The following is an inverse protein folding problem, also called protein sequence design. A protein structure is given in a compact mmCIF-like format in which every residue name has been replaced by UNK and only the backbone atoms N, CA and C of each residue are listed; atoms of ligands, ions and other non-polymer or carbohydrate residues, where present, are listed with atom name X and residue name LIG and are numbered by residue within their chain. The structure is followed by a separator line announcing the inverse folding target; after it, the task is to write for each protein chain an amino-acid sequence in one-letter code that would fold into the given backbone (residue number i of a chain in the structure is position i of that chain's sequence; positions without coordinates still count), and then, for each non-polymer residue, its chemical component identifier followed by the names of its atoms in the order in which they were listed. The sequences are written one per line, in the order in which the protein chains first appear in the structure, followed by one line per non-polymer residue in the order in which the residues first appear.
data_IF_833671053873
#
_entry.id   IF_833671053873
#
_cell.length_a   1.000
_cell.length_b   1.000
_cell.length_c   1.000
_cell.angle_alpha   90.00
_cell.angle_beta   90.00
_cell.angle_gamma   90.00
#
_symmetry.space_group_name_H-M   'P 1'
#
loop_
_entity.id
_entity.type
_entity.pdbx_description
1 polymer ?
#
# COMPACT_ATOMS: atom_id res chain seq x y z
N UNK A 1 18.96 3.07 -13.52
CA UNK A 1 18.54 2.19 -12.79
C UNK A 1 19.09 0.51 -13.10
N UNK A 2 19.20 0.03 -11.56
CA UNK A 2 19.90 -1.14 -11.73
C UNK A 2 18.61 -2.29 -11.37
N UNK A 3 19.18 -3.28 -12.22
CA UNK A 3 18.15 -4.43 -11.60
C UNK A 3 18.89 -5.62 -10.38
N UNK A 4 18.80 -5.39 -9.13
CA UNK A 4 19.35 -6.05 -8.30
C UNK A 4 19.28 -7.84 -8.32
N UNK A 5 17.93 -7.53 -8.57
CA UNK A 5 17.19 -9.43 -8.67
C UNK A 5 15.62 -9.09 -8.10
N UNK A 6 15.07 -10.67 -8.27
CA UNK A 6 13.90 -10.65 -7.83
C UNK A 6 13.84 -12.20 -6.60
N UNK A 7 12.83 -11.77 -5.41
CA UNK A 7 13.01 -12.96 -4.78
C UNK A 7 11.51 -13.84 -5.17
N UNK A 8 12.00 -15.30 -5.24
CA UNK A 8 10.88 -15.59 -5.87
C UNK A 8 9.93 -15.74 -3.92
N UNK A 9 8.39 -15.69 -4.32
CA UNK A 9 7.48 -16.13 -3.91
C UNK A 9 6.76 -16.91 -3.82
N UNK A 10 6.60 -17.88 -3.21
CA UNK A 10 6.62 -17.61 -1.87
C UNK A 10 7.95 -18.67 -1.08
N UNK A 11 9.03 -18.80 -2.21
CA UNK A 11 9.83 -19.20 -1.56
C UNK A 11 10.85 -18.48 -1.18
N UNK A 12 10.63 -17.23 -1.02
CA UNK A 12 11.84 -15.96 -0.68
C UNK A 12 12.85 -16.74 -0.10
N UNK A 13 14.07 -16.68 0.31
CA UNK A 13 15.21 -16.73 0.88
C UNK A 13 15.41 -16.09 2.18
N UNK A 14 15.64 -16.90 3.33
CA UNK A 14 15.58 -16.18 4.62
C UNK A 14 16.01 -14.93 4.79
N UNK A 15 15.80 -13.68 5.71
CA UNK A 15 16.55 -12.70 5.82
C UNK A 15 17.87 -13.14 6.12
N UNK A 16 18.60 -14.34 6.64
CA UNK A 16 20.18 -14.21 6.60
C UNK A 16 20.75 -14.71 5.52
N UNK A 17 20.30 -15.06 3.92
CA UNK A 17 20.70 -15.34 3.11
C UNK A 17 20.65 -14.27 2.27
N UNK A 18 19.28 -13.41 2.25
CA UNK A 18 19.55 -12.15 2.15
C UNK A 18 20.26 -11.07 2.04
N UNK A 19 20.86 -11.12 3.21
CA UNK A 19 21.76 -10.41 3.84
C UNK A 19 22.98 -11.08 3.35
N UNK A 20 22.88 -12.07 3.20
CA UNK A 20 24.55 -12.33 2.80
C UNK A 20 24.76 -12.12 0.86
N UNK A 21 23.48 -11.70 0.19
CA UNK A 21 23.65 -11.43 -0.83
C UNK A 21 23.67 -9.94 -1.10
N UNK A 22 23.03 -8.94 -0.22
CA UNK A 22 23.31 -7.52 0.02
C UNK A 22 24.47 -7.36 0.82
N UNK A 23 25.30 -8.06 1.45
CA UNK A 23 26.88 -7.55 1.33
C UNK A 23 27.31 -7.30 0.15
N UNK A 24 27.31 -8.52 -0.60
CA UNK A 24 28.02 -8.48 -1.88
C UNK A 24 27.91 -7.22 -2.38
N UNK A 25 26.67 -6.68 -2.87
CA UNK A 25 26.21 -5.48 -2.98
C UNK A 25 26.86 -4.58 -2.45
N UNK A 26 26.79 -3.83 -1.22
CA UNK A 26 27.04 -2.94 -0.39
C UNK A 26 28.50 -2.93 -0.05
N UNK A 27 29.23 -4.21 -0.30
CA UNK A 27 31.03 -4.22 -0.21
C UNK A 27 31.38 -3.30 -1.50
N UNK A 28 30.66 -3.54 -2.99
CA UNK A 28 30.98 -2.80 -4.42
C UNK A 28 30.90 -1.54 -4.24
N UNK A 29 29.62 -1.07 -3.46
CA UNK A 29 29.65 0.16 -3.65
C UNK A 29 30.04 1.23 -2.29
N UNK A 30 30.43 0.78 -1.48
CA UNK A 30 31.74 1.02 -0.44
C UNK A 30 32.62 1.73 -1.26
N UNK A 31 32.98 0.73 -1.90
CA UNK A 31 34.74 0.88 -2.86
C UNK A 31 34.06 1.87 -3.91
N UNK A 32 33.18 1.79 -4.75
CA UNK A 32 32.50 3.05 -5.52
C UNK A 32 32.19 4.51 -4.90
N UNK A 33 31.60 4.24 -3.64
CA UNK A 33 31.28 5.64 -3.12
C UNK A 33 32.82 6.61 -2.59
N UNK A 34 33.68 5.77 -1.63
CA UNK A 34 34.60 6.36 -1.35
C UNK A 34 35.93 5.12 -1.06
N UNK A 35 36.68 5.59 -1.69
CA UNK A 35 37.48 6.81 -2.91
C UNK A 35 36.65 6.65 -3.78
N UNK A 36 36.31 6.02 -4.58
CA UNK A 36 35.92 5.62 -5.70
C UNK A 36 36.72 4.66 -6.86
N UNK A 37 36.01 4.48 -8.03
CA UNK A 37 36.91 3.49 -8.41
C UNK A 37 37.41 4.07 -10.15
N UNK A 38 38.66 3.36 -10.77
CA UNK A 38 39.38 4.23 -11.42
C UNK A 38 38.93 2.89 -12.52
N UNK A 39 37.94 3.17 -13.63
CA UNK A 39 38.06 2.55 -14.88
C UNK A 39 38.87 2.65 -16.00
N UNK A 40 40.03 1.39 -16.11
CA UNK A 40 40.91 1.86 -17.35
C UNK A 40 40.54 2.04 -18.48
N UNK A 41 39.31 1.96 -19.17
CA UNK A 41 38.80 2.04 -20.16
C UNK A 41 37.31 2.08 -20.05
N UNK A 42 36.90 3.26 -21.00
CA UNK A 42 35.36 2.86 -20.83
C UNK A 42 35.08 3.21 -22.27
N UNK A 43 34.17 3.30 -23.02
CA UNK A 43 33.27 3.08 -24.46
C UNK A 43 33.65 4.57 -24.56
N UNK A 44 33.22 5.81 -23.71
CA UNK A 44 33.46 7.35 -24.33
C UNK A 44 34.81 7.53 -24.00
N UNK A 45 35.51 6.83 -22.92
CA UNK A 45 37.30 7.24 -22.28
C UNK A 45 37.82 6.22 -22.42
N UNK A 46 38.56 6.23 -23.90
CA UNK A 46 39.54 5.12 -23.72
C UNK A 46 41.12 5.39 -23.05
N UNK A 47 41.11 6.11 -22.34
CA UNK A 47 42.21 6.58 -21.56
C UNK A 47 41.87 6.20 -19.76
N UNK A 48 40.40 5.56 -19.48
CA UNK A 48 39.98 5.41 -18.59
C UNK A 48 39.60 6.36 -17.71
N UNK A 49 38.74 6.90 -16.61
CA UNK A 49 38.13 7.84 -16.07
C UNK A 49 37.34 7.44 -14.44
N UNK A 50 38.20 7.81 -13.55
CA UNK A 50 37.55 7.56 -12.01
C UNK A 50 35.97 8.04 -12.21
N UNK A 51 35.39 7.15 -11.35
CA UNK A 51 33.91 6.64 -10.98
C UNK A 51 33.78 6.47 -9.68
N UNK A 52 32.77 7.54 -9.51
CA UNK A 52 31.85 7.24 -7.92
C UNK A 52 30.36 6.56 -8.41
N UNK A 53 29.98 5.67 -7.16
CA UNK A 53 28.49 5.23 -7.50
C UNK A 53 28.04 5.18 -6.19
N UNK A 54 26.42 5.39 -5.84
CA UNK A 54 25.27 5.55 -5.39
C UNK A 54 24.08 4.75 -5.62
N UNK A 55 23.27 4.04 -4.72
CA UNK A 55 22.41 3.04 -4.74
C UNK A 55 21.32 3.53 -3.91
N UNK A 56 20.19 4.37 -4.88
CA UNK A 56 19.65 5.34 -4.58
C UNK A 56 18.08 4.96 -5.74
N UNK A 57 17.10 5.42 -5.65
CA UNK A 57 16.71 4.70 -4.48
C UNK A 57 16.18 3.66 -4.78
N UNK A 58 15.39 2.69 -3.53
CA UNK A 58 14.91 1.18 -3.61
C UNK A 58 13.51 1.37 -3.84
N UNK A 59 13.19 0.92 -5.04
CA UNK A 59 11.72 0.75 -5.72
C UNK A 59 11.22 -0.90 -5.46
N UNK A 60 10.54 -1.47 -4.90
CA UNK A 60 9.92 -2.82 -5.11
C UNK A 60 8.71 -2.87 -4.57
N UNK A 61 7.86 -3.78 -4.67
CA UNK A 61 7.04 -4.17 -4.02
C UNK A 61 7.27 -4.20 -2.37
N UNK A 62 5.90 -4.19 -1.52
CA UNK A 62 6.21 -3.75 -0.17
C UNK A 62 7.00 -4.93 0.45
N UNK A 63 6.44 -6.00 0.34
CA UNK A 63 7.17 -7.01 1.04
C UNK A 63 8.93 -7.00 0.90
N UNK A 64 9.24 -6.87 -0.54
CA UNK A 64 10.43 -7.07 -1.09
C UNK A 64 11.61 -5.49 -0.41
N UNK A 65 10.51 -4.48 -0.59
CA UNK A 65 11.34 -3.22 0.40
C UNK A 65 11.92 -3.06 1.64
N UNK A 66 10.42 -4.19 2.23
CA UNK A 66 10.95 -4.40 3.66
C UNK A 66 11.92 -4.81 3.81
N UNK A 67 12.45 -6.29 3.32
CA UNK A 67 13.37 -7.11 3.45
C UNK A 67 14.51 -6.85 3.26
N UNK A 68 14.77 -5.73 2.03
CA UNK A 68 15.82 -5.38 1.41
C UNK A 68 16.41 -4.38 2.42
N UNK A 69 15.42 -3.53 3.26
CA UNK A 69 15.81 -2.19 3.82
C UNK A 69 15.79 -2.29 5.27
N UNK A 70 15.19 -3.52 5.85
CA UNK A 70 15.34 -3.84 7.40
C UNK A 70 14.24 -3.66 7.75
N UNK A 71 13.09 -3.03 7.34
CA UNK A 71 11.71 -2.71 7.83
C UNK A 71 11.03 -4.63 7.96
N UNK A 72 10.15 -4.77 9.16
CA UNK A 72 9.73 -5.89 9.42
C UNK A 72 7.81 -5.39 8.60
N UNK A 73 7.25 -7.03 9.08
CA UNK A 73 5.77 -7.43 8.00
C UNK A 73 5.03 -5.57 8.16
N UNK A 74 4.04 -5.93 7.79
CA UNK A 74 3.24 -4.64 7.16
C UNK A 74 2.03 -4.84 8.05
N UNK A 75 2.13 -5.82 8.89
CA UNK A 75 1.38 -6.13 9.95
C UNK A 75 1.70 -5.97 11.44
N UNK A 76 3.15 -5.07 11.48
CA UNK A 76 3.92 -4.89 12.64
C UNK A 76 3.02 -3.96 13.49
N UNK A 77 3.60 -3.58 14.80
CA UNK A 77 2.92 -2.15 15.32
C UNK A 77 3.29 -0.88 14.86
N UNK A 78 4.82 -0.57 14.03
CA UNK A 78 5.05 -0.18 13.29
C UNK A 78 5.36 -0.16 11.78
N UNK A 79 4.04 -0.38 11.36
CA UNK A 79 3.66 -0.81 9.83
C UNK A 79 4.40 0.12 8.68
N UNK A 80 4.27 1.65 8.45
CA UNK A 80 4.56 2.25 8.13
C UNK A 80 6.49 2.42 7.68
N UNK A 81 6.61 2.34 6.42
CA UNK A 81 8.17 2.47 6.11
C UNK A 81 8.42 4.61 6.21
N UNK A 82 7.59 4.80 5.74
CA UNK A 82 7.83 6.73 5.81
C UNK A 82 7.35 7.01 7.01
N UNK A 83 6.41 6.97 7.63
CA UNK A 83 6.48 7.61 8.42
C UNK A 83 6.57 6.47 10.65
N UNK A 84 6.31 6.75 11.37
CA UNK A 84 6.58 6.27 12.64
C UNK A 84 5.04 6.07 13.06
N UNK A 85 4.13 6.02 12.68
CA UNK A 85 2.34 6.06 12.95
C UNK A 85 2.39 4.80 13.99
N UNK A 86 1.79 4.34 14.76
CA UNK A 86 1.26 3.28 15.11
C UNK A 86 -0.27 2.76 14.29
N UNK A 87 0.38 1.41 14.12
CA UNK A 87 -0.91 0.44 13.71
C UNK A 87 -2.05 1.02 14.31
N UNK A 88 -2.69 1.18 15.39
CA UNK A 88 -3.91 1.42 15.98
C UNK A 88 -4.58 2.93 15.41
N UNK A 89 -3.23 3.83 15.07
CA UNK A 89 -3.87 5.01 14.51
C UNK A 89 -3.98 5.25 12.95
N UNK A 90 -3.86 4.18 12.42
CA UNK A 90 -3.70 3.87 10.74
C UNK A 90 -5.08 4.57 9.99
N UNK A 91 -5.92 5.34 11.10
CA UNK A 91 -7.04 5.55 9.90
C UNK A 91 -6.77 7.11 10.38
N UNK A 92 -6.05 7.82 10.89
CA UNK A 92 -5.38 9.01 10.79
C UNK A 92 -4.79 9.48 9.38
N UNK A 93 -5.64 9.90 8.72
CA UNK A 93 -5.09 10.31 7.32
C UNK A 93 -4.34 11.57 7.19
N UNK A 94 -4.31 12.84 8.27
CA UNK A 94 -3.64 14.13 8.50
C UNK A 94 -2.04 13.30 8.64
N UNK A 95 -1.63 13.55 7.38
CA UNK A 95 0.49 13.68 7.58
C UNK A 95 0.87 14.54 8.30
N UNK A 96 0.19 15.74 8.80
CA UNK A 96 0.99 16.67 9.55
C UNK A 96 0.83 16.09 10.98
N UNK A 97 0.18 15.08 11.37
CA UNK A 97 0.32 14.43 12.45
C UNK A 97 1.04 13.05 12.85
N UNK A 98 1.47 12.17 11.95
CA UNK A 98 2.58 11.43 11.35
C UNK A 98 3.63 11.92 12.24
N UNK A 99 4.78 11.20 13.33
CA UNK A 99 5.93 11.40 13.61
C UNK A 99 6.57 11.01 12.62
N UNK A 100 8.05 11.76 12.22
CA UNK A 100 8.86 11.06 11.24
C UNK A 100 9.58 9.97 11.56
N UNK A 101 10.16 9.14 11.01
CA UNK A 101 11.10 8.45 11.38
C UNK A 101 12.60 8.75 11.30
N UNK A 102 13.56 8.55 12.50
CA UNK A 102 14.53 9.41 12.91
C UNK A 102 15.55 7.97 12.16
N UNK A 103 16.41 8.69 11.37
CA UNK A 103 17.75 7.56 10.74
C UNK A 103 18.62 7.05 11.56
N UNK A 104 19.08 7.96 12.84
CA UNK A 104 19.86 7.53 13.58
C UNK A 104 18.82 6.70 14.70
N UNK A 105 18.24 6.60 15.05
CA UNK A 105 17.76 5.62 15.80
C UNK A 105 17.25 4.38 15.01
N UNK A 106 16.95 4.54 14.04
CA UNK A 106 16.70 3.50 13.23
C UNK A 106 18.37 2.49 12.97
N UNK A 107 19.73 3.13 12.90
CA UNK A 107 20.08 2.16 12.87
C UNK A 107 20.52 2.21 14.00
N UNK A 108 20.46 2.57 15.69
CA UNK A 108 20.68 2.04 16.71
C UNK A 108 19.87 0.90 16.78
N UNK A 109 18.58 0.64 16.43
CA UNK A 109 17.81 -0.24 16.77
C UNK A 109 17.71 -1.26 15.40
N UNK A 110 18.40 -1.23 14.62
CA UNK A 110 19.40 -2.29 13.71
C UNK A 110 20.25 -2.89 14.26
N UNK A 111 21.18 -1.77 14.81
CA UNK A 111 22.56 -2.76 15.03
C UNK A 111 22.28 -3.63 16.87
N UNK A 112 21.67 -3.10 17.31
CA UNK A 112 21.19 -3.39 18.51
C UNK A 112 20.43 -4.88 18.46
N UNK A 113 19.66 -4.71 16.92
CA UNK A 113 19.23 -6.65 16.61
C UNK A 113 20.56 -6.58 15.83
N UNK A 114 21.64 -6.71 15.33
CA UNK A 114 22.21 -7.37 14.62
C UNK A 114 23.13 -7.63 15.54
N UNK A 115 23.57 -7.21 17.05
CA UNK A 115 24.37 -7.41 18.38
C UNK A 115 23.87 -8.52 19.07
N UNK A 116 22.75 -8.01 18.84
CA UNK A 116 21.24 -9.52 20.06
C UNK A 116 22.52 -11.02 20.18
N UNK A 117 22.12 -11.53 21.00
CA UNK A 117 23.15 -12.50 21.29
C UNK A 117 22.16 -13.47 20.85
N UNK A 118 20.91 -13.94 21.27
CA UNK A 118 19.51 -15.00 20.86
C UNK A 118 18.81 -15.05 19.54
N UNK A 119 18.59 -15.65 18.72
CA UNK A 119 17.50 -15.55 17.90
C UNK A 119 15.89 -15.10 18.59
N UNK A 120 16.05 -15.26 19.90
CA UNK A 120 14.81 -15.40 20.81
C UNK A 120 14.95 -13.41 20.96
N UNK A 121 15.60 -13.25 21.68
CA UNK A 121 15.87 -11.32 21.61
C UNK A 121 15.77 -10.82 20.34
N UNK A 122 16.65 -11.18 19.47
CA UNK A 122 16.49 -10.59 17.93
C UNK A 122 15.32 -10.40 17.48
N UNK A 123 13.91 -11.51 17.68
CA UNK A 123 12.46 -11.67 17.30
C UNK A 123 11.86 -10.56 18.19
N UNK A 124 12.38 -10.28 19.60
CA UNK A 124 11.63 -9.15 20.50
C UNK A 124 12.13 -8.06 20.10
N UNK A 125 13.28 -7.74 19.78
CA UNK A 125 13.79 -6.09 19.04
C UNK A 125 12.81 -6.31 17.96
N UNK A 126 12.85 -7.21 17.16
CA UNK A 126 12.58 -6.73 15.55
C UNK A 126 10.51 -6.48 15.71
N UNK A 127 9.73 -7.00 17.18
CA UNK A 127 8.72 -6.87 17.37
C UNK A 127 8.37 -5.84 17.90
N UNK A 128 9.52 -5.40 18.59
CA UNK A 128 9.04 -4.17 19.46
C UNK A 128 9.22 -2.55 18.39
N UNK A 129 10.47 -2.61 17.88
CA UNK A 129 10.85 -2.21 16.49
C UNK A 129 10.36 -1.73 15.48
N UNK A 130 9.90 -2.91 15.11
CA UNK A 130 9.73 -2.84 13.61
C UNK A 130 11.00 -3.29 12.94
N UNK A 131 12.25 -2.91 13.37
CA UNK A 131 13.51 -2.98 12.58
C UNK A 131 14.36 -4.01 12.58
N UNK A 132 14.99 -4.23 11.69
CA UNK A 132 15.92 -5.76 11.68
C UNK A 132 17.40 -5.04 10.90
N UNK A 133 18.38 -5.62 10.85
CA UNK A 133 19.92 -5.04 10.16
C UNK A 133 19.77 -5.54 8.97
N UNK A 134 19.93 -4.84 7.97
CA UNK A 134 20.25 -5.31 6.74
C UNK A 134 21.85 -4.44 6.31
N UNK A 135 22.79 -5.20 5.36
CA UNK A 135 24.17 -4.81 5.31
C UNK A 135 24.04 -3.29 4.50
N UNK A 136 22.95 -3.02 4.15
CA UNK A 136 22.94 -1.64 3.25
C UNK A 136 23.04 -0.46 4.27
N UNK A 137 22.40 -0.51 5.92
CA UNK A 137 23.17 0.36 6.26
C UNK A 137 24.37 0.66 6.82
N UNK A 138 25.27 -0.19 6.09
CA UNK A 138 26.85 0.05 6.38
C UNK A 138 27.38 0.87 5.42
N UNK A 139 26.15 1.39 4.16
CA UNK A 139 26.62 2.33 3.27
C UNK A 139 26.35 3.61 3.71
N UNK A 140 27.20 4.86 3.59
CA UNK A 140 27.65 6.05 4.54
C UNK A 140 26.25 6.84 4.36
N UNK A 141 26.03 6.94 2.93
CA UNK A 141 24.60 7.71 2.28
C UNK A 141 23.27 6.90 2.30
N UNK A 142 23.52 5.85 2.88
CA UNK A 142 22.11 4.97 3.11
C UNK A 142 20.77 5.72 3.77
N UNK A 143 20.23 6.27 3.74
CA UNK A 143 18.70 6.78 4.27
C UNK A 143 17.44 5.55 3.94
N UNK A 144 17.52 4.26 4.93
CA UNK A 144 15.79 3.35 4.65
C UNK A 144 14.77 4.18 4.68
N UNK A 145 15.20 5.38 5.71
CA UNK A 145 13.54 6.13 5.86
C UNK A 145 13.24 6.56 4.15
N UNK A 146 14.16 7.22 3.98
CA UNK A 146 14.20 8.40 2.83
C UNK A 146 14.52 7.29 1.43
N UNK A 147 14.79 6.79 1.44
CA UNK A 147 14.91 6.00 -0.01
C UNK A 147 14.16 4.82 -0.38
N UNK A 148 13.81 4.77 0.44
CA UNK A 148 12.79 3.27 0.12
C UNK A 148 11.46 4.14 -0.28
N UNK A 149 10.93 3.65 -1.62
CA UNK A 149 10.01 4.65 -2.11
C UNK A 149 8.60 3.64 -2.35
N UNK A 150 7.51 4.17 -1.89
CA UNK A 150 6.03 3.58 -2.29
C UNK A 150 6.09 3.47 -3.86
N UNK A 151 5.94 2.13 -4.14
CA UNK A 151 6.00 1.80 -5.64
C UNK A 151 4.19 1.70 -5.99
N UNK A 152 4.12 2.81 -7.02
CA UNK A 152 3.04 3.23 -7.06
C UNK A 152 2.04 2.12 -7.91
N UNK A 153 2.53 1.33 -9.22
CA UNK A 153 2.07 0.01 -9.62
C UNK A 153 1.47 -0.96 -8.53
N UNK A 154 2.25 -1.51 -7.51
CA UNK A 154 1.84 -2.30 -6.51
C UNK A 154 1.14 -1.00 -5.74
N UNK A 155 0.91 -0.26 -4.99
CA UNK A 155 0.15 0.44 -4.15
C UNK A 155 -0.75 0.44 -4.80
N UNK A 156 -1.22 1.52 -5.57
CA UNK A 156 -2.49 2.12 -6.80
C UNK A 156 -2.97 0.85 -7.37
N UNK A 157 -2.43 0.67 -7.96
CA UNK A 157 -3.05 -0.32 -9.51
C UNK A 157 -3.39 -1.28 -8.92
N UNK A 158 -2.20 -2.24 -8.47
CA UNK A 158 -2.54 -3.75 -8.06
C UNK A 158 -3.50 -3.43 -6.52
N UNK A 159 -3.15 -2.82 -5.76
CA UNK A 159 -3.90 -2.85 -4.61
C UNK A 159 -4.73 -1.85 -4.40
N UNK A 160 -4.84 -0.66 -4.44
CA UNK A 160 -6.11 0.19 -4.01
C UNK A 160 -7.16 -0.06 -4.74
N UNK A 161 -6.57 -0.55 -6.81
CA UNK A 161 -7.71 -0.02 -7.53
C UNK A 161 -8.50 -1.84 -6.75
N UNK A 162 -7.84 -2.96 -6.58
CA UNK A 162 -8.40 -3.94 -6.54
C UNK A 162 -9.03 -4.19 -5.36
N UNK A 163 -8.93 -3.31 -4.50
CA UNK A 163 -9.52 -3.15 -2.95
C UNK A 163 -10.84 -2.48 -3.53
N UNK A 164 -10.96 -1.21 -3.98
CA UNK A 164 -12.27 -0.53 -4.39
C UNK A 164 -13.38 -1.35 -5.48
N UNK A 165 -12.24 -1.99 -6.55
CA UNK A 165 -13.45 -2.71 -7.62
C UNK A 165 -13.79 -3.94 -7.08
N UNK A 166 -13.59 -4.65 -5.87
CA UNK A 166 -13.43 -5.73 -5.86
C UNK A 166 -14.25 -5.43 -3.97
N UNK A 167 -13.66 -5.23 -2.96
CA UNK A 167 -14.28 -4.76 -1.38
C UNK A 167 -15.09 -3.55 -1.58
N UNK A 168 -14.84 -2.48 -1.69
CA UNK A 168 -15.68 -1.54 -1.57
C UNK A 168 -16.92 -1.52 -2.44
N UNK A 169 -16.74 -1.39 -3.72
CA UNK A 169 -18.04 -1.51 -4.55
C UNK A 169 -18.30 -3.26 -5.40
N UNK A 170 -18.17 -4.06 -4.73
CA UNK A 170 -17.81 -5.47 -4.71
C UNK A 170 -18.49 -5.91 -6.25
N UNK A 171 -17.86 -5.67 -6.82
CA UNK A 171 -18.22 -5.54 -8.87
C UNK A 171 -17.42 -7.77 -8.90
N UNK A 172 -18.63 -8.40 -8.65
CA UNK A 172 -18.09 -9.79 -8.94
C UNK A 172 -19.32 -10.29 -8.90
N UNK A 173 -19.56 -11.08 -10.11
CA UNK A 173 -20.80 -11.85 -10.31
C UNK A 173 -21.24 -12.50 -9.30
N UNK A 174 -20.39 -13.33 -8.82
CA UNK A 174 -21.27 -14.27 -8.06
C UNK A 174 -21.57 -13.84 -6.65
N UNK A 175 -21.68 -12.68 -6.53
CA UNK A 175 -22.47 -12.13 -5.09
C UNK A 175 -23.85 -11.22 -5.96
N UNK A 176 -24.63 -11.55 -4.91
CA UNK A 176 -26.16 -11.10 -5.17
C UNK A 176 -25.55 -9.07 -5.00
N UNK A 177 -26.42 -8.68 -6.20
CA UNK A 177 -26.01 -7.09 -6.68
C UNK A 177 -26.44 -6.27 -5.33
N UNK A 178 -25.97 -5.37 -5.08
CA UNK A 178 -27.00 -3.88 -4.35
C UNK A 178 -27.45 -2.76 -5.29
N UNK A 179 -28.47 -2.27 -4.80
CA UNK A 179 -28.45 -1.00 -5.49
C UNK A 179 -27.56 0.59 -5.31
N UNK A 180 -26.38 -0.10 -4.28
CA UNK A 180 -25.57 0.92 -3.75
C UNK A 180 -25.85 2.11 -2.72
N UNK A 181 -26.93 1.40 -1.76
CA UNK A 181 -27.11 1.92 -0.78
C UNK A 181 -26.67 1.84 0.37
N UNK A 182 -26.67 2.17 1.63
CA UNK A 182 -26.30 1.64 2.84
C UNK A 182 -26.41 0.17 3.07
N UNK A 183 -25.05 -0.24 3.83
CA UNK A 183 -24.77 -1.85 3.94
C UNK A 183 -25.22 -2.25 4.74
N UNK A 184 -26.52 -3.08 4.64
CA UNK A 184 -27.65 -3.43 6.13
C UNK A 184 -27.02 -4.67 6.85
N UNK A 185 -25.85 -3.69 7.47
CA UNK A 185 -24.91 -4.22 8.92
C UNK A 185 -25.95 -4.84 9.55
N UNK A 186 -26.03 -6.02 9.89
CA UNK A 186 -26.68 -6.75 10.80
C UNK A 186 -26.36 -6.33 12.44
N UNK A 187 -27.29 -5.50 12.98
CA UNK A 187 -27.56 -5.06 13.77
C UNK A 187 -27.47 -5.38 15.53
N UNK A 188 -26.75 -5.38 16.04
CA UNK A 188 -26.68 -6.56 17.52
C UNK A 188 -27.96 -5.96 18.28
N UNK A 189 -28.69 -6.42 19.11
CA UNK A 189 -29.65 -5.87 19.98
C UNK A 189 -28.95 -5.20 20.87
N UNK A 190 -29.81 -4.00 21.06
CA UNK A 190 -29.61 -2.78 21.47
C UNK A 190 -29.64 -3.41 23.02
N UNK A 191 -28.44 -2.04 23.56
CA UNK A 191 -27.71 -2.96 24.98
C UNK A 191 -28.78 -1.72 25.66
N UNK A 192 -28.69 -1.91 27.36
CA UNK A 192 -28.78 -1.01 28.04
C UNK A 192 -27.72 0.47 27.85
N UNK A 193 -28.74 1.90 28.67
CA UNK A 193 -27.75 2.71 28.25
C UNK A 193 -26.81 3.25 29.86
N UNK A 194 -27.22 2.57 30.59
CA UNK A 194 -25.74 2.94 31.01
C UNK A 194 -24.88 1.86 31.30
N UNK A 195 -24.69 0.47 30.37
CA UNK A 195 -23.74 -0.24 29.88
C UNK A 195 -22.76 0.86 28.63
N UNK A 196 -23.26 1.36 28.22
CA UNK A 196 -22.66 2.90 27.46
C UNK A 196 -21.93 3.60 28.12
N UNK A 197 -22.93 4.22 28.92
CA UNK A 197 -22.58 5.41 30.04
C UNK A 197 -21.12 4.99 30.59
N UNK A 198 -20.78 3.76 30.86
CA UNK A 198 -20.05 2.96 32.19
C UNK A 198 -18.67 2.86 31.02
N UNK A 199 -18.66 2.20 29.54
CA UNK A 199 -17.91 2.42 28.73
C UNK A 199 -17.46 3.47 28.22
N UNK A 200 -18.55 4.80 28.08
CA UNK A 200 -17.79 6.76 27.76
C UNK A 200 -17.20 7.09 28.94
N UNK A 201 -17.34 6.44 30.42
CA UNK A 201 -16.78 7.15 31.32
C UNK A 201 -15.24 6.18 31.33
N UNK A 202 -15.42 5.21 31.25
CA UNK A 202 -14.27 4.85 31.09
C UNK A 202 -13.26 5.35 30.03
N UNK A 203 -13.03 5.66 29.12
CA UNK A 203 -12.80 6.28 27.92
C UNK A 203 -11.86 7.55 28.62
N UNK A 204 -13.25 8.28 29.21
CA UNK A 204 -13.27 9.53 29.34
C UNK A 204 -12.30 10.15 30.92
N UNK A 205 -12.05 8.99 31.43
CA UNK A 205 -11.45 8.35 32.79
C UNK A 205 -9.78 8.45 32.59
N UNK A 206 -9.83 7.51 31.68
CA UNK A 206 -8.66 6.52 31.21
C UNK A 206 -7.83 7.15 30.00
N UNK A 207 -8.09 8.45 29.13
CA UNK A 207 -7.53 9.11 28.10
C UNK A 207 -6.31 9.26 28.31
N UNK A 208 -5.61 8.55 27.48
CA UNK A 208 -4.21 8.75 26.75
C UNK A 208 -3.42 7.32 27.81
N UNK A 209 -4.69 6.56 28.12
CA UNK A 209 -3.89 5.54 28.98
C UNK A 209 -3.45 4.00 28.11
N UNK A 210 -2.17 3.77 27.66
CA UNK A 210 -1.90 2.51 26.85
C UNK A 210 -2.53 1.15 27.37
N UNK A 211 -2.99 1.23 28.17
CA UNK A 211 -3.64 -0.15 28.67
C UNK A 211 -5.43 -0.18 28.89
N UNK A 212 -5.81 1.01 28.27
CA UNK A 212 -7.32 1.32 28.32
C UNK A 212 -8.12 0.24 27.36
N UNK A 213 -7.46 -0.33 26.32
CA UNK A 213 -8.25 -1.81 25.63
C UNK A 213 -8.54 -3.23 26.58
N UNK A 214 -7.23 -3.08 27.37
CA UNK A 214 -7.18 -4.16 28.03
C UNK A 214 -7.85 -4.22 29.28
N UNK A 215 -8.24 -2.99 29.78
CA UNK A 215 -9.12 -2.68 30.90
C UNK A 215 -10.83 -2.61 31.03
N UNK A 216 -10.74 -2.15 29.04
CA UNK A 216 -12.28 -2.10 28.95
C UNK A 216 -12.40 -3.23 28.52
N UNK A 217 -11.58 -4.66 28.17
CA UNK A 217 -11.96 -5.83 28.39
C UNK A 217 -12.31 -6.80 28.88
N UNK A 218 -11.53 -6.04 30.18
CA UNK A 218 -11.85 -7.08 31.77
C UNK A 218 -13.48 -6.99 32.16
N UNK A 219 -14.10 -6.12 31.16
CA UNK A 219 -15.41 -6.06 31.55
C UNK A 219 -16.53 -7.05 31.17
N UNK A 220 -17.03 -7.57 31.82
CA UNK A 220 -18.40 -8.07 30.62
C UNK A 220 -19.08 -6.99 29.79
N UNK A 221 -19.39 -6.18 31.19
CA UNK A 221 -20.37 -5.16 30.20
C UNK A 221 -20.09 -4.29 29.27
N UNK A 222 -18.27 -4.28 28.90
CA UNK A 222 -17.66 -3.68 27.44
C UNK A 222 -17.78 -4.52 25.91
N UNK A 223 -18.98 -5.48 26.28
CA UNK A 223 -19.00 -6.23 25.20
C UNK A 223 -19.25 -6.01 23.50
N UNK A 224 -18.95 -6.39 22.60
CA UNK A 224 -19.15 -6.08 21.21
C UNK A 224 -20.27 -5.52 20.58
N UNK A 225 -21.70 -5.97 21.51
CA UNK A 225 -22.81 -4.61 21.63
C UNK A 225 -22.86 -3.45 21.63
N UNK A 226 -22.52 -3.48 22.82
CA UNK A 226 -21.98 -2.02 23.59
C UNK A 226 -20.85 -1.17 22.82
N UNK A 227 -20.20 -1.40 22.83
CA UNK A 227 -18.72 -0.61 21.54
C UNK A 227 -19.62 -0.47 20.38
N UNK A 228 -19.97 -1.61 19.61
CA UNK A 228 -20.90 -1.19 18.02
C UNK A 228 -21.91 -0.03 18.34
N UNK A 229 -23.14 -0.08 19.51
CA UNK A 229 -23.83 1.25 19.75
C UNK A 229 -23.37 2.03 19.62
N UNK A 230 -22.00 2.33 20.63
CA UNK A 230 -21.25 3.56 21.23
C UNK A 230 -20.88 3.96 19.65
N UNK A 231 -19.92 3.03 18.45
CA UNK A 231 -19.81 3.47 17.21
C UNK A 231 -20.90 3.77 16.61
N UNK A 232 -21.95 2.83 16.00
CA UNK A 232 -23.07 3.26 15.40
C UNK A 232 -23.51 5.27 15.85
N UNK A 233 -23.94 4.73 17.17
CA UNK A 233 -24.64 5.96 17.63
C UNK A 233 -24.03 7.63 17.91
N UNK A 234 -21.90 7.32 17.60
CA UNK A 234 -21.33 8.61 17.73
C UNK A 234 -20.78 8.63 16.26
N UNK A 235 -21.43 7.97 15.07
CA UNK A 235 -21.16 8.12 13.66
C UNK A 235 -20.17 7.35 13.26
N UNK A 236 -19.10 6.76 14.30
CA UNK A 236 -17.94 6.12 14.65
C UNK A 236 -17.61 5.10 13.38
N UNK A 237 -16.64 4.88 12.86
CA UNK A 237 -15.90 3.46 12.40
C UNK A 237 -16.82 2.15 13.25
N UNK A 238 -16.70 1.17 12.39
CA UNK A 238 -17.10 -0.07 13.54
C UNK A 238 -16.61 -1.17 12.38
N UNK A 239 -15.36 -1.60 12.81
CA UNK A 239 -14.90 -3.30 12.28
C UNK A 239 -15.92 -4.23 12.22
N UNK A 240 -15.97 -4.06 11.07
CA UNK A 240 -17.46 -5.38 10.92
C UNK A 240 -16.45 -6.92 9.94
N UNK A 241 -17.65 -8.37 9.95
CA UNK A 241 -16.62 -9.07 9.02
C UNK A 241 -17.55 -9.24 7.73
N UNK A 242 -16.58 -9.40 6.68
CA UNK A 242 -16.93 -9.60 4.76
C UNK A 242 -18.32 -10.10 5.23
N UNK A 243 -18.78 -10.93 6.23
CA UNK A 243 -20.50 -11.46 5.82
C UNK A 243 -21.72 -10.26 6.31
N UNK A 244 -21.33 -9.08 6.59
CA UNK A 244 -22.66 -8.72 7.06
C UNK A 244 -22.39 -7.25 6.44
N UNK A 245 -22.40 -7.67 4.95
CA UNK A 245 -21.84 -6.30 3.97
C UNK A 245 -22.97 -6.99 2.93
N UNK A 246 -24.34 -6.47 3.45
CA UNK A 246 -25.65 -6.69 2.60
C UNK A 246 -25.27 -5.75 1.35
N UNK A 247 -24.76 -6.02 -0.20
CA UNK A 247 -25.47 -5.22 -1.45
C UNK A 247 -24.34 -4.60 -1.78
N UNK A 248 -24.11 -5.13 -3.00
CA UNK A 248 -22.62 -4.45 -3.83
C UNK A 248 -23.21 -3.32 -4.71
N UNK A 249 -22.27 -3.14 -5.66
CA UNK A 249 -22.96 -2.43 -7.34
C UNK A 249 -22.91 -3.57 -7.97
N UNK A 250 -24.66 -3.30 -8.21
CA UNK A 250 -25.41 -4.43 -9.19
C UNK A 250 -24.73 -4.66 -10.01
N UNK A 251 -25.31 -6.33 -10.19
CA UNK A 251 -25.37 -6.94 -11.37
C UNK A 251 -25.45 -6.63 -12.74
N UNK A 252 -26.20 -5.69 -12.79
CA UNK A 252 -26.95 -4.78 -13.49
C UNK A 252 -26.16 -3.72 -14.38
N UNK A 253 -25.62 -2.78 -13.22
CA UNK A 253 -24.34 -2.05 -13.69
C UNK A 253 -23.21 -2.65 -14.03
N UNK A 254 -22.51 -4.23 -13.72
CA UNK A 254 -21.97 -4.48 -14.10
C UNK A 254 -21.88 -5.20 -15.53
N UNK A 255 -23.18 -5.59 -15.82
CA UNK A 255 -23.41 -5.93 -17.43
C UNK A 255 -23.31 -4.15 -18.17
N UNK A 256 -24.09 -3.30 -17.60
CA UNK A 256 -23.86 -1.88 -18.24
C UNK A 256 -22.37 -1.48 -18.75
N UNK A 257 -21.23 -1.59 -17.31
CA UNK A 257 -19.96 -1.50 -17.38
C UNK A 257 -19.44 -2.10 -19.01
N UNK A 258 -19.76 -3.81 -18.74
CA UNK A 258 -19.03 -4.48 -20.09
C UNK A 258 -20.28 -4.20 -21.01
N UNK A 259 -21.01 -3.79 -21.29
CA UNK A 259 -21.52 -3.48 -22.90
C UNK A 259 -21.44 -1.87 -23.00
N UNK A 260 -20.92 -1.24 -22.46
CA UNK A 260 -19.80 -0.08 -22.92
C UNK A 260 -18.50 -0.50 -23.06
N UNK A 261 -17.88 -1.10 -22.13
CA UNK A 261 -16.49 -1.96 -22.89
C UNK A 261 -16.68 -2.46 -24.26
N UNK A 262 -17.60 -2.92 -24.86
CA UNK A 262 -17.74 -3.08 -25.93
C UNK A 262 -18.22 -2.52 -27.03
N UNK A 263 -18.34 -1.24 -26.62
CA UNK A 263 -18.55 0.01 -27.49
C UNK A 263 -17.69 1.50 -27.46
N UNK A 264 -16.98 1.15 -26.40
CA UNK A 264 -15.47 1.91 -26.39
C UNK A 264 -14.17 1.61 -27.16
N UNK A 265 -13.78 2.52 -28.03
CA UNK A 265 -12.52 2.48 -29.28
C UNK A 265 -11.77 2.98 -27.89
N UNK A 266 -10.73 2.50 -27.65
CA UNK A 266 -9.40 2.52 -27.09
C UNK A 266 -8.59 3.08 -28.23
N UNK A 267 -7.44 3.70 -28.11
CA UNK A 267 -5.81 3.89 -28.37
C UNK A 267 -4.88 2.67 -28.51
N UNK A 268 -4.63 2.35 -29.66
CA UNK A 268 -3.71 1.23 -29.86
C UNK A 268 -2.59 1.17 -28.72
N UNK A 269 -2.06 2.36 -28.03
CA UNK A 269 -1.47 2.50 -27.16
C UNK A 269 -1.68 1.89 -25.61
N UNK A 270 -3.16 1.52 -25.59
CA UNK A 270 -3.78 1.33 -24.23
C UNK A 270 -4.04 -0.14 -23.93
N UNK A 271 -3.61 -0.73 -22.90
CA UNK A 271 -3.56 -2.33 -23.01
C UNK A 271 -5.45 -2.57 -22.74
N UNK A 272 -5.87 -3.24 -23.77
CA UNK A 272 -7.87 -3.66 -23.27
C UNK A 272 -7.70 -4.55 -22.38
N UNK A 273 -8.67 -3.87 -21.33
CA UNK A 273 -9.02 -4.98 -20.26
C UNK A 273 -9.40 -6.16 -20.89
N UNK A 274 -10.12 -7.15 -20.11
CA UNK A 274 -10.85 -8.33 -20.92
C UNK A 274 -12.53 -7.98 -20.34
N UNK A 275 -13.15 -8.49 -21.48
CA UNK A 275 -14.67 -7.70 -21.70
C UNK A 275 -15.47 -8.73 -20.77
N UNK A 276 -15.05 -10.15 -19.57
CA UNK A 276 -15.51 -10.89 -18.95
C UNK A 276 -14.64 -10.43 -17.69
N UNK A 277 -14.24 -9.52 -16.67
CA UNK A 277 -13.74 -9.11 -15.91
C UNK A 277 -14.90 -9.70 -14.87
N UNK A 278 -14.15 -9.51 -13.46
CA UNK A 278 -14.96 -9.96 -12.41
C UNK A 278 -15.76 -11.56 -12.81
N UNK A 279 -15.69 -12.67 -13.46
CA UNK A 279 -15.56 -13.90 -13.39
C UNK A 279 -14.65 -14.90 -12.91
N UNK A 280 -14.66 -15.62 -12.12
CA UNK A 280 -14.17 -16.94 -11.34
C UNK A 280 -12.88 -17.13 -13.29
N UNK A 281 -13.59 -17.65 -14.33
CA UNK A 281 -12.89 -18.20 -15.50
C UNK A 281 -12.15 -17.34 -15.74
N UNK A 282 -12.19 -15.86 -15.17
CA UNK A 282 -10.86 -14.72 -16.23
C UNK A 282 -9.31 -15.05 -15.30
N UNK A 283 -9.81 -14.93 -14.30
CA UNK A 283 -8.44 -15.18 -12.85
C UNK A 283 -8.44 -14.13 -12.89
N UNK A 284 -6.93 -13.53 -12.33
CA UNK A 284 -6.27 -12.51 -11.73
C UNK A 284 -6.00 -10.84 -13.32
N UNK A 285 -6.48 -10.22 -12.68
CA UNK A 285 -5.89 -9.11 -13.73
C UNK A 285 -5.06 -8.17 -13.52
N UNK A 286 -4.30 -8.20 -14.71
CA UNK A 286 -2.96 -7.66 -14.42
C UNK A 286 -2.88 -5.73 -13.96
N UNK A 287 -1.94 -5.46 -13.50
CA UNK A 287 -1.95 -3.91 -13.50
C UNK A 287 -2.75 -3.02 -14.12
N UNK A 288 -2.00 -3.27 -15.47
CA UNK A 288 -2.75 -2.68 -16.65
C UNK A 288 -3.96 -2.88 -16.73
N UNK A 289 -4.44 -3.89 -16.78
CA UNK A 289 -5.96 -3.91 -17.29
C UNK A 289 -6.85 -3.74 -16.22
N UNK A 290 -6.09 -3.66 -15.01
CA UNK A 290 -7.08 -3.10 -13.37
C UNK A 290 -7.22 -1.14 -13.76
N UNK A 291 -5.80 -0.76 -14.16
CA UNK A 291 -5.68 0.51 -14.64
C UNK A 291 -6.68 0.87 -15.72
N UNK A 292 -7.01 0.41 -16.93
CA UNK A 292 -7.81 0.56 -17.92
C UNK A 292 -9.61 0.74 -17.12
N UNK A 293 -9.90 -0.20 -16.89
CA UNK A 293 -11.03 -0.65 -16.03
C UNK A 293 -11.08 0.72 -15.23
N UNK A 294 -10.17 0.68 -14.13
CA UNK A 294 -10.79 1.65 -13.12
C UNK A 294 -10.88 3.44 -13.90
N UNK A 295 -9.60 3.31 -14.38
CA UNK A 295 -10.08 5.28 -14.92
C UNK A 295 -10.39 5.69 -16.10
N UNK A 296 -10.57 4.42 -17.31
CA UNK A 296 -11.43 4.92 -18.25
C UNK A 296 -12.63 4.18 -18.28
N UNK A 297 -13.55 2.98 -18.13
CA UNK A 297 -14.34 2.52 -17.77
C UNK A 297 -15.41 2.50 -16.94
N UNK A 298 -14.79 2.37 -16.00
CA UNK A 298 -15.23 2.58 -14.93
C UNK A 298 -16.03 4.52 -14.87
N UNK A 299 -15.19 5.20 -14.75
CA UNK A 299 -15.59 6.89 -15.16
C UNK A 299 -16.79 7.08 -16.09
N UNK A 300 -16.72 6.88 -17.29
CA UNK A 300 -17.90 6.41 -18.44
C UNK A 300 -18.60 5.94 -17.93
N UNK A 301 -18.85 4.53 -17.60
CA UNK A 301 -20.01 3.99 -16.93
C UNK A 301 -20.50 4.71 -15.75
N UNK A 302 -20.20 5.14 -14.73
CA UNK A 302 -20.70 5.28 -13.59
C UNK A 302 -21.23 6.81 -13.45
N UNK A 303 -20.37 7.83 -14.62
CA UNK A 303 -20.92 8.74 -14.62
C UNK A 303 -21.79 9.01 -15.32
N UNK A 304 -22.05 7.89 -16.65
CA UNK A 304 -23.17 7.50 -17.17
C UNK A 304 -24.58 7.41 -16.28
N UNK A 305 -24.29 6.57 -15.52
CA UNK A 305 -25.55 5.88 -14.70
C UNK A 305 -25.65 6.46 -13.84
N UNK A 306 -25.04 7.33 -12.82
CA UNK A 306 -25.47 8.18 -11.87
C UNK A 306 -25.18 10.27 -11.83
N UNK A 307 -25.20 10.14 -13.09
CA UNK A 307 -25.03 11.90 -13.34
C UNK A 307 -26.16 12.56 -13.01
N UNK A 308 -27.18 11.89 -12.67
CA UNK A 308 -28.29 12.55 -11.92
C UNK A 308 -29.31 12.01 -10.69
N UNK A 309 -28.35 10.61 -9.91
CA UNK A 309 -28.37 10.28 -8.74
C UNK A 309 -27.93 11.53 -7.66
N UNK A 310 -28.35 11.35 -6.54
CA UNK A 310 -28.13 12.39 -5.73
C UNK A 310 -27.65 11.54 -3.71
N UNK A 311 -26.89 12.36 -2.59
CA UNK A 311 -26.60 11.36 -1.97
C UNK A 311 -25.60 9.86 -2.13
N UNK A 312 -25.98 8.79 -1.65
CA UNK A 312 -24.64 7.94 -1.29
C UNK A 312 -23.79 8.05 -2.79
N UNK A 313 -25.22 7.67 -4.09
CA UNK A 313 -24.56 7.25 -4.99
C UNK A 313 -23.12 8.35 -6.02
N UNK A 314 -23.67 9.36 -5.80
CA UNK A 314 -23.32 10.49 -5.60
C UNK A 314 -21.60 10.32 -5.39
N UNK A 315 -22.39 10.63 -3.95
CA UNK A 315 -20.56 10.73 -2.87
C UNK A 315 -19.88 9.28 -3.65
N UNK A 316 -20.22 8.07 -3.57
CA UNK A 316 -19.62 7.13 -4.12
C UNK A 316 -18.60 7.59 -5.84
N UNK A 317 -19.68 8.14 -6.89
CA UNK A 317 -18.82 8.13 -7.86
C UNK A 317 -18.01 9.53 -7.65
N UNK A 318 -17.76 10.34 -6.80
CA UNK A 318 -17.15 11.50 -6.46
C UNK A 318 -15.92 10.89 -5.69
N UNK A 319 -15.56 9.88 -4.75
CA UNK A 319 -14.58 9.45 -4.20
C UNK A 319 -14.33 8.62 -4.98
N UNK A 320 -15.07 7.82 -6.02
CA UNK A 320 -14.17 7.17 -6.70
C UNK A 320 -13.49 8.26 -7.93
N UNK A 321 -13.67 9.02 -8.39
CA UNK A 321 -13.00 9.76 -9.00
C UNK A 321 -12.27 10.69 -8.77
N UNK A 322 -11.89 11.11 -7.08
CA UNK A 322 -10.41 11.50 -6.91
C UNK A 322 -9.56 10.71 -6.67
N UNK A 323 -9.99 9.48 -6.51
CA UNK A 323 -9.29 7.80 -6.23
C UNK A 323 -8.62 8.15 -8.40
N UNK A 324 -9.29 8.31 -9.23
CA UNK A 324 -8.68 8.14 -10.61
C UNK A 324 -8.05 9.33 -11.17
N UNK A 325 -8.76 10.40 -9.97
CA UNK A 325 -7.08 11.75 -10.80
C UNK A 325 -5.73 11.07 -9.94
N UNK A 326 -5.87 10.97 -8.52
CA UNK A 326 -4.62 10.08 -7.95
C UNK A 326 -3.85 9.53 -8.75
N UNK A 327 -4.87 8.62 -9.41
CA UNK A 327 -3.65 7.59 -9.71
C UNK A 327 -3.00 8.49 -11.67
N UNK A 328 -3.88 9.12 -11.95
CA UNK A 328 -3.29 9.94 -13.32
C UNK A 328 -2.26 10.78 -12.88
N UNK A 329 -2.15 11.48 -11.96
CA UNK A 329 -0.90 12.27 -11.34
C UNK A 329 -0.03 11.70 -11.21
N UNK A 330 -0.27 10.21 -10.49
CA UNK A 330 0.68 9.41 -9.77
C UNK A 330 1.32 8.95 -11.12
N UNK A 331 0.62 8.46 -12.09
CA UNK A 331 1.54 8.23 -13.44
C UNK A 331 1.81 9.21 -14.64
N UNK A 332 1.70 10.05 -14.38
CA UNK A 332 2.26 11.22 -15.35
C UNK A 332 3.89 10.76 -16.07
N UNK A 333 3.93 10.95 -16.86
CA UNK A 333 5.83 10.95 -17.75
C UNK A 333 6.66 12.01 -16.86
N UNK A 334 6.23 13.32 -16.35
CA UNK A 334 6.82 14.56 -15.74
C UNK A 334 5.89 14.60 -14.97
N UNK A 335 6.98 15.16 -13.56
CA UNK A 335 6.08 15.74 -12.43
C UNK A 335 6.49 17.21 -11.84
N UNK A 336 5.70 17.79 -11.68
CA UNK A 336 6.00 19.37 -10.55
C UNK A 336 5.27 19.55 -9.36
N UNK A 337 5.91 20.48 -8.56
CA UNK A 337 4.66 20.62 -7.44
C UNK A 337 3.59 20.66 -7.48
N UNK A 338 2.75 21.01 -8.54
CA UNK A 338 1.34 21.11 -8.64
C UNK A 338 0.58 19.93 -9.11
N UNK A 339 1.38 18.78 -9.73
CA UNK A 339 0.72 17.73 -9.81
C UNK A 339 0.80 16.80 -8.59
N UNK A 340 2.38 16.81 -7.79
CA UNK A 340 2.19 16.41 -6.53
C UNK A 340 1.33 17.20 -5.72
N UNK A 341 0.79 18.27 -5.43
CA UNK A 341 -0.21 18.66 -4.57
C UNK A 341 -1.93 18.39 -5.36
N UNK A 342 -1.71 18.23 -6.32
CA UNK A 342 -3.68 17.38 -6.68
C UNK A 342 -3.17 16.02 -6.52
N UNK A 343 -1.95 15.53 -6.57
CA UNK A 343 -2.18 13.76 -6.03
C UNK A 343 -2.53 14.09 -4.55
N UNK A 344 -1.36 14.54 -3.48
CA UNK A 344 -2.08 14.79 -2.13
C UNK A 344 -3.41 15.13 -2.02
N UNK A 345 -3.61 16.19 -2.50
CA UNK A 345 -5.26 16.46 -2.36
C UNK A 345 -6.55 15.90 -2.67
N UNK A 346 -5.94 14.69 -3.98
CA UNK A 346 -7.26 13.60 -4.46
C UNK A 346 -6.98 12.63 -3.50
N UNK A 347 -5.64 12.18 -3.07
CA UNK A 347 -5.78 10.98 -2.50
C UNK A 347 -6.21 10.73 -1.39
N UNK A 348 -5.85 12.14 -0.58
CA UNK A 348 -6.60 12.35 0.84
C UNK A 348 -8.07 12.61 0.72
N UNK A 349 -8.85 12.89 -0.48
CA UNK A 349 -10.27 13.01 -0.18
C UNK A 349 -10.95 11.60 -0.55
N UNK A 350 -10.02 10.80 -1.27
CA UNK A 350 -10.10 9.35 -1.28
C UNK A 350 -10.66 8.48 -0.01
N UNK A 351 -9.29 9.17 0.82
CA UNK A 351 -8.89 8.25 2.05
C UNK A 351 -10.18 8.28 3.02
N UNK A 352 -10.67 9.53 3.01
CA UNK A 352 -11.54 10.70 3.94
C UNK A 352 -12.92 9.99 3.51
N UNK A 353 -13.51 10.32 2.17
CA UNK A 353 -14.40 9.76 1.35
C UNK A 353 -14.74 8.19 1.80
N UNK A 354 -13.57 7.26 1.77
CA UNK A 354 -12.99 5.61 2.12
C UNK A 354 -13.81 5.39 3.31
N UNK A 355 -13.36 6.49 5.09
CA UNK A 355 -13.77 6.54 6.17
C UNK A 355 -15.14 6.77 5.96
N UNK A 356 -15.92 7.51 5.60
CA UNK A 356 -17.11 8.58 5.61
C UNK A 356 -18.27 7.28 5.21
N UNK A 357 -17.69 6.85 4.25
CA UNK A 357 -18.68 5.91 3.24
C UNK A 357 -18.93 4.59 3.10
N UNK A 358 -17.82 4.01 3.94
CA UNK A 358 -17.41 2.32 4.30
C UNK A 358 -16.69 2.39 5.75
N UNK A 359 -17.59 2.66 6.43
CA UNK A 359 -17.13 2.32 7.87
C UNK A 359 -17.15 0.89 8.09
N UNK A 360 -16.93 0.73 8.00
CA UNK A 360 -17.27 -1.42 8.35
C UNK A 360 -16.23 -1.87 7.92
N UNK A 361 -15.27 -1.28 6.90
CA UNK A 361 -13.74 -1.33 6.15
C UNK A 361 -12.53 -1.58 6.87
N UNK A 362 -11.64 -1.96 7.00
CA UNK A 362 -10.53 -1.89 7.73
C UNK A 362 -9.36 -1.13 6.38
N UNK A 363 -8.83 -0.21 7.15
CA UNK A 363 -7.97 1.12 6.43
C UNK A 363 -6.69 0.05 6.30
N UNK A 364 -5.84 -0.77 5.20
CA UNK A 364 -5.08 -1.02 5.01
C UNK A 364 -3.73 -0.33 4.90
N UNK A 365 -2.60 -1.36 5.30
CA UNK A 365 -1.46 -0.92 5.40
C UNK A 365 -0.64 -0.14 3.87
N UNK A 366 -1.15 -0.45 2.88
CA UNK A 366 -1.24 -0.48 1.58
C UNK A 366 -1.95 1.04 1.10
N UNK A 367 -3.03 1.08 1.89
CA UNK A 367 -4.02 2.42 1.44
C UNK A 367 -3.25 3.57 2.45
N UNK A 368 -2.23 3.56 3.69
CA UNK A 368 -1.61 4.52 4.31
C UNK A 368 -0.49 4.92 3.22
N UNK A 369 0.05 3.47 2.69
CA UNK A 369 1.43 3.86 2.09
C UNK A 369 1.39 4.40 1.01
N UNK A 370 -0.24 5.10 0.51
CA UNK A 370 -0.10 5.65 -0.91
C UNK A 370 -0.67 6.96 -0.57
N UNK A 371 -0.55 7.80 0.60
CA UNK A 371 -0.90 8.67 0.89
C UNK A 371 0.62 9.55 1.02
N UNK A 372 1.92 8.49 1.05
CA UNK A 372 3.25 8.94 1.27
C UNK A 372 3.91 9.04 -0.28
N UNK A 373 3.51 9.30 -1.27
CA UNK A 373 3.58 8.97 -2.78
C UNK A 373 3.57 10.20 -3.54
N UNK A 374 2.82 11.41 -2.98
CA UNK A 374 3.01 12.50 -3.08
C UNK A 374 4.58 13.35 -2.76
N UNK A 375 5.29 12.85 -1.65
CA UNK A 375 6.47 12.88 -1.33
C UNK A 375 7.41 12.40 -2.03
N UNK A 376 7.42 11.10 -2.73
CA UNK A 376 8.00 10.45 -3.49
C UNK A 376 8.15 11.15 -4.71
N UNK A 377 6.97 11.33 -5.42
CA UNK A 377 6.71 12.84 -6.63
C UNK A 377 7.68 13.94 -6.29
N UNK A 378 7.73 14.42 -5.35
CA UNK A 378 8.57 16.23 -4.90
C UNK A 378 9.84 15.46 -4.90
N UNK A 379 10.31 14.81 -4.48
CA UNK A 379 11.73 14.16 -4.40
C UNK A 379 12.57 13.42 -5.20
N UNK A 380 11.62 12.42 -5.81
CA UNK A 380 12.67 11.86 -6.47
C UNK A 380 11.97 11.57 -8.14
N UNK A 381 11.54 12.76 -8.68
CA UNK A 381 10.75 12.88 -9.95
C UNK A 381 9.02 11.96 -10.13
N UNK A 382 8.83 11.57 -11.46
CA UNK A 382 7.88 11.14 -11.79
C UNK A 382 8.53 9.79 -11.87
N UNK A 383 7.19 9.08 -11.33
CA UNK A 383 6.75 7.07 -10.99
C UNK A 383 7.42 6.61 -12.39
N UNK A 384 7.14 7.08 -13.38
CA UNK A 384 7.48 6.65 -14.76
C UNK A 384 8.91 6.14 -15.18
N UNK A 385 10.21 6.80 -14.69
CA UNK A 385 11.54 6.72 -14.19
C UNK A 385 11.81 5.76 -13.83
N UNK A 386 11.19 5.66 -12.81
CA UNK A 386 11.48 4.38 -11.57
C UNK A 386 10.06 3.24 -11.02
N UNK A 387 9.64 3.16 -11.83
CA UNK A 387 8.46 1.93 -11.58
C UNK A 387 8.94 0.46 -12.15
N UNK A 388 8.39 -0.32 -10.83
CA UNK A 388 8.45 -1.61 -11.11
C UNK A 388 8.05 -2.35 -12.59
N UNK A 389 7.26 -1.69 -13.62
CA UNK A 389 6.59 -2.51 -14.50
C UNK A 389 7.86 -2.42 -15.77
N UNK A 390 9.07 -1.58 -15.57
CA UNK A 390 9.98 -2.33 -16.50
C UNK A 390 10.64 -3.75 -15.99
N UNK A 391 10.89 -3.84 -14.63
CA UNK A 391 11.62 -4.64 -13.75
C UNK A 391 10.62 -6.16 -13.70
N UNK A 392 9.27 -6.08 -14.03
CA UNK A 392 8.42 -6.83 -13.91
C UNK A 392 8.73 -7.48 -15.29
N UNK A 393 7.99 -6.92 -16.47
CA UNK A 393 8.71 -7.51 -17.75
C UNK A 393 9.97 -7.99 -18.10
N UNK A 394 10.85 -7.12 -17.04
CA UNK A 394 12.43 -8.08 -17.69
C UNK A 394 12.33 -9.37 -16.40
N UNK A 395 11.44 -9.92 -15.32
CA UNK A 395 11.39 -10.63 -14.60
C UNK A 395 10.83 -11.93 -15.48
N UNK A 396 9.83 -11.56 -16.30
CA UNK A 396 8.86 -12.57 -16.58
C UNK A 396 9.89 -13.25 -18.21
N UNK A 397 10.65 -12.34 -18.69
CA UNK A 397 11.58 -12.86 -19.75
C UNK A 397 12.20 -13.49 -19.25
N UNK A 398 13.36 -13.02 -18.13
CA UNK A 398 13.97 -14.31 -17.52
C UNK A 398 13.23 -15.46 -16.98
N UNK A 399 12.14 -15.58 -16.52
CA UNK A 399 11.53 -16.86 -15.82
C UNK A 399 10.89 -17.52 -17.66
N UNK A 400 10.88 -16.84 -19.29
CA UNK A 400 10.56 -17.47 -20.05
C UNK A 400 11.36 -18.23 -20.60
N UNK A 401 13.37 -17.98 -19.77
CA UNK A 401 14.55 -18.65 -20.13
C UNK A 401 14.50 -19.77 -19.48
N UNK A 402 15.04 -21.03 -20.16
CA UNK A 402 15.17 -22.16 -19.96
C UNK A 402 16.57 -22.55 -18.99
N UNK A 403 16.60 -22.36 -17.81
CA UNK A 403 17.38 -22.39 -16.72
C UNK A 403 17.35 -23.96 -16.14
N UNK A 404 18.54 -24.50 -16.21
CA UNK A 404 18.46 -25.87 -15.29
C UNK A 404 17.90 -25.54 -14.02
N UNK A 405 17.99 -24.64 -13.03
CA UNK A 405 17.75 -24.61 -11.72
C UNK A 405 18.12 -24.92 -10.98
N UNK A 406 19.52 -25.44 -11.45
CA UNK A 406 20.69 -26.06 -10.45
C UNK A 406 21.43 -24.34 -10.23
N UNK A 407 21.67 -24.48 -8.87
CA UNK A 407 22.64 -23.68 -8.45
C UNK A 407 24.04 -23.77 -8.36
N UNK A 408 24.60 -23.14 -9.22
CA UNK A 408 26.26 -23.55 -9.34
C UNK A 408 27.10 -24.19 -10.19
N UNK A 409 26.11 -24.53 -11.75
CA UNK A 409 26.34 -25.84 -12.35
C UNK A 409 26.52 -25.18 -13.69
#
# INVERSE_FOLDING_TARGET
MCYLGSAPTPNSPGIGRLNSFNWLITRDFLELWQPGVFFTKTHKYQQGRSTKGMIVPLTADMLAARAVSGFTSHNSIYFCIGCHIHMANIEDFDSAHWPRRNHAEHLEQAYAWKNATTLSEQKKLAKKTGIRYTPFLELPYWEAVRYVLVEAMHALDLRMIDHHIRKLFQMDLERIGGDASEPRVRRPRRVSQERITNVLQLFITHQGDPDLVDKIRKNDWASFPTLWHICNDLDLRIAGTRRDWAEAIAADVMQFVWDLMHKTILPSWIGAAPKNWGTKKRGKLSAEHSRTIFTIHLPIALIWLWRNETGRKRELLDNMMYMVMAIHAANFKSTNSSISDIYDHCILQYMRGVGQLFKEDDITPSQHSALHIGENLREFGPQHSRGAQFYERYIHYLQEQNTNMKYGQ
#
